data_IF_530060428648
#
_entry.id   IF_530060428648
#
_cell.length_a   1.000
_cell.length_b   1.000
_cell.length_c   1.000
_cell.angle_alpha   90.00
_cell.angle_beta   90.00
_cell.angle_gamma   90.00
#
_symmetry.space_group_name_H-M   'P 1'
#
loop_
_entity.id
_entity.type
_entity.pdbx_description
1 polymer ?
#
# COMPACT_ATOMS: atom_id res chain seq x y z
N UNK A 1 -7.84 -34.52 -12.24
CA UNK A 1 -8.50 -33.43 -11.46
C UNK A 1 -9.94 -32.61 -12.77
N UNK A 2 -10.62 -31.73 -11.82
CA UNK A 2 -10.98 -31.12 -12.99
C UNK A 2 -9.85 -29.93 -14.02
N UNK A 3 -9.72 -29.92 -15.17
CA UNK A 3 -9.10 -29.08 -15.80
C UNK A 3 -9.60 -27.64 -15.75
N UNK A 4 -9.06 -26.87 -14.42
CA UNK A 4 -9.12 -25.62 -14.23
C UNK A 4 -8.32 -24.77 -15.12
N UNK A 5 -7.66 -24.86 -16.10
CA UNK A 5 -7.06 -23.63 -16.62
C UNK A 5 -7.87 -23.44 -17.68
N UNK A 6 -8.74 -23.95 -18.18
CA UNK A 6 -9.92 -23.95 -19.31
C UNK A 6 -10.99 -22.39 -18.77
N UNK A 7 -11.01 -22.36 -17.68
CA UNK A 7 -12.09 -21.93 -17.46
C UNK A 7 -11.97 -20.46 -17.01
N UNK A 8 -12.61 -19.26 -17.34
CA UNK A 8 -12.61 -17.93 -17.14
C UNK A 8 -13.11 -17.89 -15.55
N UNK A 9 -12.53 -17.34 -14.24
CA UNK A 9 -12.93 -17.28 -13.35
C UNK A 9 -13.37 -16.34 -12.78
N UNK A 10 -12.91 -14.66 -14.06
CA UNK A 10 -13.51 -13.40 -13.61
C UNK A 10 -14.88 -13.51 -14.28
N UNK A 11 -15.45 -14.65 -14.44
CA UNK A 11 -16.43 -15.10 -14.35
C UNK A 11 -17.68 -15.53 -13.54
N UNK A 12 -17.33 -15.90 -12.75
CA UNK A 12 -17.35 -16.67 -11.05
C UNK A 12 -17.24 -16.28 -10.23
N UNK A 13 -15.56 -15.79 -10.14
CA UNK A 13 -15.26 -14.83 -9.01
C UNK A 13 -15.09 -13.65 -9.25
N UNK A 14 -15.51 -12.89 -8.12
CA UNK A 14 -14.92 -11.17 -8.12
C UNK A 14 -14.29 -10.66 -6.95
N UNK A 15 -12.98 -10.41 -7.19
CA UNK A 15 -12.01 -9.83 -6.65
C UNK A 15 -12.67 -8.52 -5.72
N UNK A 16 -13.27 -7.87 -4.94
CA UNK A 16 -13.86 -6.86 -4.59
C UNK A 16 -12.80 -6.08 -3.72
N UNK A 17 -11.70 -6.61 -3.16
CA UNK A 17 -10.31 -6.24 -2.60
C UNK A 17 -9.83 -5.04 -3.62
N UNK A 18 -9.79 -6.14 -4.93
CA UNK A 18 -8.67 -5.13 -6.12
C UNK A 18 -9.61 -3.77 -6.55
N UNK A 19 -11.09 -3.96 -6.84
CA UNK A 19 -12.28 -3.12 -7.28
C UNK A 19 -12.33 -1.73 -6.33
N UNK A 20 -11.96 -2.21 -4.78
CA UNK A 20 -12.23 -1.33 -3.82
C UNK A 20 -11.13 -0.23 -3.18
N UNK A 21 -9.55 -1.02 -3.96
CA UNK A 21 -8.33 -0.66 -4.18
C UNK A 21 -8.22 0.67 -4.41
N UNK A 22 -7.77 1.67 -3.38
CA UNK A 22 -7.49 3.31 -3.46
C UNK A 22 -6.24 3.21 -4.89
N UNK A 23 -6.80 3.79 -6.45
CA UNK A 23 -5.56 3.67 -7.01
C UNK A 23 -4.69 4.43 -6.89
N UNK A 24 -4.33 5.57 -5.92
CA UNK A 24 -3.51 6.17 -5.34
C UNK A 24 -2.48 5.06 -4.71
N UNK A 25 -1.45 5.39 -5.20
CA UNK A 25 0.11 5.06 -4.56
C UNK A 25 0.00 5.48 -3.40
N UNK A 26 0.33 4.28 -1.91
CA UNK A 26 0.83 4.60 -0.58
C UNK A 26 1.80 6.03 -0.68
N UNK A 27 2.28 6.09 -1.24
CA UNK A 27 3.15 7.81 -0.94
C UNK A 27 2.44 8.66 -1.45
N UNK A 28 1.73 8.95 -1.87
CA UNK A 28 1.17 9.95 -2.69
C UNK A 28 0.24 9.85 -1.47
N UNK A 29 -0.50 8.84 -0.49
CA UNK A 29 -1.34 8.80 0.31
C UNK A 29 -0.72 9.41 1.78
N UNK A 30 0.90 9.06 1.70
CA UNK A 30 1.46 9.66 3.09
C UNK A 30 1.83 11.02 2.24
N UNK A 31 2.18 11.83 1.23
CA UNK A 31 2.21 12.80 1.65
C UNK A 31 1.02 14.14 1.58
N UNK A 32 0.23 13.28 1.63
CA UNK A 32 -1.55 14.33 2.17
C UNK A 32 -1.47 14.56 3.90
N UNK A 33 -0.66 13.45 4.35
CA UNK A 33 -1.06 12.73 5.80
C UNK A 33 0.18 13.46 6.39
N UNK A 34 1.25 13.84 6.09
CA UNK A 34 2.16 13.94 6.56
C UNK A 34 2.59 15.35 6.99
N UNK A 35 2.90 15.61 8.38
CA UNK A 35 2.94 17.06 8.69
C UNK A 35 3.78 17.86 8.11
N UNK A 36 3.18 18.94 8.59
CA UNK A 36 4.08 20.14 7.37
C UNK A 36 5.57 20.59 7.86
N UNK A 37 5.51 20.62 9.59
CA UNK A 37 6.86 20.30 10.56
C UNK A 37 7.39 19.74 10.21
N UNK A 38 8.82 20.43 9.86
CA UNK A 38 10.21 19.77 9.02
C UNK A 38 10.87 18.63 9.87
N UNK A 39 10.96 18.99 11.22
CA UNK A 39 11.26 18.06 12.35
C UNK A 39 10.55 16.88 12.15
N UNK A 40 9.30 17.29 12.28
CA UNK A 40 8.37 16.06 12.81
C UNK A 40 7.89 14.91 11.28
N UNK A 41 7.87 15.54 10.04
CA UNK A 41 7.76 15.20 8.69
C UNK A 41 9.14 13.86 8.80
N UNK A 42 10.10 14.07 8.63
CA UNK A 42 11.38 13.08 9.12
C UNK A 42 10.97 12.00 9.71
N UNK A 43 10.62 12.16 11.11
CA UNK A 43 10.46 11.25 11.76
C UNK A 43 9.31 10.35 11.35
N UNK A 44 7.74 11.01 11.10
CA UNK A 44 6.94 10.40 10.19
C UNK A 44 7.25 9.41 9.17
N UNK A 45 8.13 10.36 8.12
CA UNK A 45 8.40 9.23 7.43
C UNK A 45 9.09 8.52 7.41
N UNK A 46 10.13 8.16 8.53
CA UNK A 46 10.96 6.87 8.73
C UNK A 46 10.09 6.35 9.27
N UNK A 47 8.89 6.45 10.00
CA UNK A 47 8.09 5.27 10.72
C UNK A 47 7.49 4.95 9.53
N UNK A 48 6.37 5.61 8.83
CA UNK A 48 5.66 5.06 8.14
C UNK A 48 6.82 3.96 6.93
N UNK A 49 7.51 4.31 6.36
CA UNK A 49 8.62 3.73 5.07
C UNK A 49 9.19 2.51 6.45
N UNK A 50 9.25 2.22 7.70
CA UNK A 50 9.81 1.35 8.90
C UNK A 50 11.48 1.52 8.52
N UNK A 51 12.01 2.18 8.15
CA UNK A 51 13.38 2.50 8.48
C UNK A 51 13.67 2.14 9.25
N UNK A 52 13.41 1.47 10.38
CA UNK A 52 13.99 1.36 12.13
C UNK A 52 15.79 0.82 11.79
N UNK A 53 16.60 0.65 10.81
CA UNK A 53 17.81 0.45 10.82
C UNK A 53 18.36 1.69 10.36
N UNK A 54 17.54 2.58 10.31
CA UNK A 54 18.33 4.11 10.26
C UNK A 54 18.42 4.72 11.93
N UNK A 55 17.57 3.95 12.72
CA UNK A 55 17.39 4.67 14.24
C UNK A 55 18.86 4.13 15.47
N UNK A 56 19.84 3.11 14.88
CA UNK A 56 20.28 2.69 15.78
C UNK A 56 21.36 2.92 15.30
N UNK A 57 21.87 3.96 16.28
CA UNK A 57 23.40 5.20 15.96
C UNK A 57 23.79 5.59 17.51
#
# INVERSE_FOLDING_TARGET
>A
MLDVSSVNYDMIFRRYDILVESKEKPEDIAAKILPKDALLKKVAEDVVFMKYKDIES
#
